data_IF_474718848478
#
_entry.id   IF_474718848478
#
_cell.length_a   1.000
_cell.length_b   1.000
_cell.length_c   1.000
_cell.angle_alpha   90.00
_cell.angle_beta   90.00
_cell.angle_gamma   90.00
#
_symmetry.space_group_name_H-M   'P 1'
#
loop_
_entity.id
_entity.type
_entity.pdbx_description
1 polymer ?
#
# COMPACT_ATOMS: atom_id res chain seq x y z
N UNK A 1 3.43 8.82 -19.02
CA UNK A 1 1.71 8.65 -19.07
C UNK A 1 1.45 7.79 -18.00
N UNK A 2 0.14 8.22 -17.64
CA UNK A 2 -0.82 7.77 -16.28
C UNK A 2 -0.49 6.21 -16.59
N UNK A 3 -0.31 5.35 -17.87
CA UNK A 3 -0.04 3.99 -17.91
C UNK A 3 1.40 3.44 -17.76
N UNK A 4 1.94 4.34 -17.61
CA UNK A 4 3.07 3.45 -17.41
C UNK A 4 3.81 3.30 -15.94
N UNK A 5 2.81 4.71 -15.25
CA UNK A 5 2.75 4.36 -13.68
C UNK A 5 2.05 3.12 -13.65
N UNK A 6 1.29 2.89 -13.63
CA UNK A 6 0.53 2.13 -13.53
C UNK A 6 0.85 0.26 -13.65
N UNK A 7 1.28 0.96 -14.62
CA UNK A 7 2.48 -1.23 -15.26
C UNK A 7 3.12 -1.00 -14.10
N UNK A 8 4.17 -0.28 -13.60
CA UNK A 8 5.18 -0.24 -12.73
C UNK A 8 4.62 -0.28 -10.96
N UNK A 9 3.24 -0.13 -11.01
CA UNK A 9 2.88 -0.32 -9.97
C UNK A 9 2.26 -2.08 -9.70
N UNK A 10 1.74 -2.15 -11.08
CA UNK A 10 1.14 -4.32 -10.88
C UNK A 10 2.19 -4.80 -10.62
N UNK A 11 3.53 -3.90 -11.55
CA UNK A 11 5.02 -4.89 -11.58
C UNK A 11 5.38 -4.41 -10.02
N UNK A 12 5.98 -3.64 -9.12
CA UNK A 12 5.85 -3.60 -7.91
C UNK A 12 5.23 -4.40 -6.83
N UNK A 13 3.78 -4.23 -7.21
CA UNK A 13 2.60 -5.27 -6.42
C UNK A 13 3.04 -6.95 -6.39
N UNK A 14 3.58 -7.48 -7.64
CA UNK A 14 3.64 -9.07 -8.21
C UNK A 14 4.88 -9.02 -7.18
N UNK A 15 5.74 -7.81 -7.71
CA UNK A 15 6.94 -8.52 -6.70
C UNK A 15 7.05 -8.15 -5.23
N UNK A 16 6.36 -7.87 -4.87
CA UNK A 16 5.89 -7.75 -3.04
C UNK A 16 5.15 -8.94 -2.68
N UNK A 17 4.42 -9.33 -3.60
CA UNK A 17 3.30 -10.45 -3.12
C UNK A 17 4.07 -12.06 -3.39
N UNK A 18 5.40 -11.81 -3.97
CA UNK A 18 6.61 -13.50 -4.02
C UNK A 18 7.57 -13.22 -3.02
N UNK A 19 7.77 -12.07 -2.23
CA UNK A 19 8.46 -12.20 -0.99
C UNK A 19 8.22 -13.36 0.15
N UNK A 20 8.83 -13.78 -0.05
CA UNK A 20 8.67 -15.02 1.32
C UNK A 20 9.53 -14.59 2.88
N UNK A 21 9.86 -13.99 2.41
CA UNK A 21 10.78 -12.74 3.78
C UNK A 21 9.69 -12.51 4.73
N UNK A 22 9.41 -12.75 5.88
CA UNK A 22 8.71 -11.81 6.26
C UNK A 22 9.20 -10.20 7.37
N UNK A 23 8.64 -9.60 6.67
CA UNK A 23 8.86 -8.11 6.31
C UNK A 23 8.42 -7.79 7.84
N UNK A 24 9.46 -6.87 8.48
CA UNK A 24 8.54 -5.80 9.63
C UNK A 24 7.34 -5.61 9.41
N UNK A 25 6.54 -5.44 10.91
CA UNK A 25 4.75 -5.13 10.88
C UNK A 25 4.37 -3.59 9.96
N UNK A 26 5.33 -2.97 10.74
CA UNK A 26 5.19 -1.51 9.98
C UNK A 26 5.19 -1.50 8.40
N UNK A 27 6.09 -1.70 7.99
CA UNK A 27 6.70 -2.39 6.31
C UNK A 27 5.49 -2.84 6.14
N UNK A 28 4.79 -3.52 6.50
CA UNK A 28 3.56 -4.64 5.83
C UNK A 28 2.45 -3.43 5.90
N UNK A 29 2.34 -2.74 7.15
CA UNK A 29 1.08 -1.51 7.16
C UNK A 29 1.27 -0.66 5.94
N UNK A 30 2.58 -0.22 5.75
CA UNK A 30 2.72 0.62 4.78
C UNK A 30 2.53 0.42 3.36
N UNK A 31 2.79 -0.69 2.94
CA UNK A 31 2.69 -1.29 1.96
C UNK A 31 1.20 -1.56 1.31
N UNK A 32 0.14 -2.23 2.91
CA UNK A 32 -1.32 -2.23 2.69
C UNK A 32 -1.79 -0.49 2.16
N UNK A 33 -1.76 0.57 3.30
CA UNK A 33 -1.89 1.69 3.01
C UNK A 33 -1.44 2.10 1.57
N UNK A 34 -0.29 2.39 1.14
CA UNK A 34 0.24 3.13 0.06
C UNK A 34 -0.75 2.07 -1.23
N UNK A 35 -1.02 0.56 -0.84
CA UNK A 35 -1.89 0.39 -1.94
C UNK A 35 -3.37 0.21 -2.22
N UNK A 36 -3.58 0.63 -0.90
CA UNK A 36 -5.37 0.75 -0.59
C UNK A 36 -5.50 2.46 -1.06
N UNK A 37 -4.72 3.26 -1.01
CA UNK A 37 -4.73 4.68 -1.76
C UNK A 37 -4.50 4.63 -2.85
N UNK A 38 -3.89 3.84 -3.39
CA UNK A 38 -3.81 3.93 -5.00
C UNK A 38 -4.82 3.44 -5.84
N UNK A 39 -5.86 2.45 -4.83
CA UNK A 39 -6.87 1.94 -5.35
C UNK A 39 -8.06 2.38 -5.29
N UNK A 40 -7.84 3.00 -3.93
CA UNK A 40 -9.20 3.13 -3.19
C UNK A 40 -9.46 4.58 -3.23
N UNK A 41 -7.92 5.57 -2.99
CA UNK A 41 -8.46 6.63 -2.34
C UNK A 41 -9.08 7.21 -1.12
N UNK A 42 -9.30 8.32 -0.77
CA UNK A 42 -10.30 8.62 0.43
C UNK A 42 -11.61 8.07 0.55
N UNK A 43 -12.07 6.52 0.05
CA UNK A 43 -13.06 5.95 0.05
C UNK A 43 -12.87 4.81 0.98
N UNK A 44 -12.97 5.50 2.33
CA UNK A 44 -12.74 4.57 3.15
C UNK A 44 -13.76 3.27 4.05
N UNK A 45 -13.10 2.55 4.16
CA UNK A 45 -14.14 1.22 4.64
C UNK A 45 -13.56 0.57 5.42
N UNK A 46 -14.22 0.67 6.82
CA UNK A 46 -13.74 0.13 8.14
C UNK A 46 -14.19 -1.29 8.40
N UNK A 47 -13.69 -2.50 8.16
CA UNK A 47 -14.60 -3.69 8.96
C UNK A 47 -14.15 -3.65 10.63
N UNK A 48 -15.46 -3.64 11.20
CA UNK A 48 -15.76 -3.43 12.22
C UNK A 48 -15.71 -5.30 13.17
N UNK A 49 -15.07 -5.91 12.42
CA UNK A 49 -14.40 -7.55 12.90
C UNK A 49 -13.55 -6.96 14.01
N UNK A 50 -13.44 -7.18 15.24
CA UNK A 50 -12.53 -6.67 16.93
C UNK A 50 -11.52 -7.59 16.43
N UNK A 51 -10.78 -7.37 15.44
CA UNK A 51 -9.35 -8.22 15.33
C UNK A 51 -8.39 -6.69 15.09
N UNK A 52 -7.68 -6.70 15.69
CA UNK A 52 -6.45 -5.21 16.10
C UNK A 52 -5.99 -4.96 15.11
N UNK A 53 -5.63 -6.11 14.66
CA UNK A 53 -4.76 -5.96 13.12
C UNK A 53 -5.47 -4.81 11.92
N UNK A 54 -7.36 -5.15 12.11
CA UNK A 54 -7.81 -4.79 11.25
C UNK A 54 -7.74 -3.16 11.87
N UNK A 55 -7.66 -2.46 12.46
CA UNK A 55 -7.65 -1.20 13.64
C UNK A 55 -6.95 -0.65 12.60
N UNK A 56 -5.17 -1.25 12.83
CA UNK A 56 -3.75 -0.64 12.25
C UNK A 56 -3.86 -0.64 10.93
N UNK A 57 -4.25 -1.33 9.99
CA UNK A 57 -4.79 -1.48 8.56
C UNK A 57 -5.33 -0.23 8.11
N UNK A 58 -6.55 0.31 8.80
CA UNK A 58 -7.25 1.09 8.49
C UNK A 58 -6.72 2.65 9.27
N UNK A 59 -6.23 2.58 10.12
CA UNK A 59 -5.64 3.89 10.83
C UNK A 59 -4.65 4.29 9.84
N UNK A 60 -3.38 3.50 9.21
CA UNK A 60 -2.29 3.38 8.45
C UNK A 60 -2.87 4.20 6.84
N UNK A 61 -3.82 3.23 6.46
CA UNK A 61 -4.87 4.36 5.49
C UNK A 61 -5.27 5.47 5.30
N UNK A 62 -6.27 5.51 6.88
CA UNK A 62 -6.23 7.39 7.07
C UNK A 62 -5.48 8.00 7.07
N UNK A 63 -4.67 7.70 7.40
CA UNK A 63 -2.93 8.42 7.61
C UNK A 63 -3.04 9.15 6.57
N UNK A 64 -2.97 8.36 5.18
CA UNK A 64 -2.56 8.78 3.70
C UNK A 64 -4.15 9.98 3.28
N UNK A 65 -5.12 10.34 3.92
CA UNK A 65 -6.23 11.05 3.62
C UNK A 65 -5.56 12.33 2.86
N UNK A 66 -6.46 12.35 1.66
CA UNK A 66 -6.30 13.46 1.25
C UNK A 66 -4.71 12.97 -0.21
N UNK A 67 -3.66 12.09 0.41
CA UNK A 67 -2.57 11.91 -0.67
C UNK A 67 -3.79 11.34 -2.34
N UNK A 68 -2.55 11.91 -3.15
CA UNK A 68 -3.14 11.50 -4.69
C UNK A 68 -2.98 9.88 -5.41
N UNK A 69 -3.96 9.50 -5.98
CA UNK A 69 -3.81 7.81 -6.74
C UNK A 69 -2.30 7.91 -7.09
N UNK A 70 -1.75 9.22 -8.04
CA UNK A 70 -0.50 8.46 -8.47
C UNK A 70 0.41 8.82 -7.63
N UNK A 71 0.28 9.77 -6.56
CA UNK A 71 1.13 9.79 -5.29
C UNK A 71 1.21 8.37 -4.36
N UNK A 72 0.23 7.78 -4.28
CA UNK A 72 0.43 6.84 -3.44
C UNK A 72 1.08 5.51 -4.53
N UNK A 73 0.80 5.39 -5.73
CA UNK A 73 1.67 4.27 -6.29
C UNK A 73 3.07 4.86 -6.35
N UNK A 74 3.83 5.97 -6.41
CA UNK A 74 5.03 6.25 -6.32
C UNK A 74 5.37 5.95 -5.13
N UNK A 75 4.83 6.11 -4.21
CA UNK A 75 5.22 5.67 -2.80
C UNK A 75 5.62 3.69 -2.29
N UNK A 76 4.59 3.63 -2.64
CA UNK A 76 4.10 1.78 -3.04
C UNK A 76 5.55 1.13 -3.74
N UNK A 77 5.85 1.88 -5.17
CA UNK A 77 7.12 1.27 -5.85
C UNK A 77 8.31 1.71 -5.07
N UNK A 78 8.51 2.91 -4.50
CA UNK A 78 9.87 3.06 -4.13
C UNK A 78 9.89 2.52 -2.69
N UNK A 79 8.76 2.15 -1.69
CA UNK A 79 8.95 1.23 -0.71
C UNK A 79 9.24 -0.33 -1.48
N UNK A 80 8.40 -0.62 -2.66
CA UNK A 80 9.01 -1.97 -2.83
C UNK A 80 10.46 -2.53 -3.37
N UNK A 81 10.39 -1.57 -3.78
CA UNK A 81 12.26 -1.17 -4.74
C UNK A 81 13.36 -0.98 -3.15
N UNK A 82 12.98 -0.35 -2.19
CA UNK A 82 13.88 -0.50 -1.16
C UNK A 82 13.72 -1.74 -0.39
N UNK A 83 13.19 -2.48 -0.33
CA UNK A 83 12.67 -4.04 -0.15
C UNK A 83 14.04 -5.22 -1.15
N UNK A 84 13.14 -4.90 -2.50
CA UNK A 84 13.74 -6.19 -2.69
C UNK A 84 14.98 -5.41 -3.71
N UNK A 85 16.33 -5.99 -3.63
CA UNK A 85 17.51 -5.62 -4.11
C UNK A 85 17.63 -6.60 -5.19
#
# INVERSE_FOLDING_TARGET
MKDDLDLKFKEAYQKASKLEEKLPPDVMLRLYAYYKQAVKGDRFTFNDNSDLRNAFKFNAWMQLRGMSEPEAKKEYIKLVNSIIK
#
